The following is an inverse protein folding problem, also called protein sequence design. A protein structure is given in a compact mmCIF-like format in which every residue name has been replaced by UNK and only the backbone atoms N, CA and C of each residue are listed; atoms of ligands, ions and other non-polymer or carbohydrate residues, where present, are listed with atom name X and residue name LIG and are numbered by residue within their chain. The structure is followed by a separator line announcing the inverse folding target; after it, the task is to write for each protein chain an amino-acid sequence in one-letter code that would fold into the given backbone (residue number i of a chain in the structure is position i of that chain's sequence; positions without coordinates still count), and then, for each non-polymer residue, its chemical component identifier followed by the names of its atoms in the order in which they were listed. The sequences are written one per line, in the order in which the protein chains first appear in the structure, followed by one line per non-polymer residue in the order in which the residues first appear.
data_IF_139631866546
#
_entry.id   IF_139631866546
#
_cell.length_a   1.000
_cell.length_b   1.000
_cell.length_c   1.000
_cell.angle_alpha   90.00
_cell.angle_beta   90.00
_cell.angle_gamma   90.00
#
_symmetry.space_group_name_H-M   'P 1'
#
loop_
_entity.id
_entity.type
_entity.pdbx_description
1 polymer ?
#
# COMPACT_ATOMS: atom_id res chain seq x y z
N UNK A 1 -77.37 15.97 -3.97
CA UNK A 1 -76.53 14.85 -3.75
C UNK A 1 -75.56 15.10 -3.44
N UNK A 2 -74.80 14.14 -2.27
CA UNK A 2 -73.51 15.05 -1.50
C UNK A 2 -72.54 13.73 -1.88
N UNK A 3 -71.58 13.52 -2.31
CA UNK A 3 -70.58 12.27 -2.52
C UNK A 3 -69.94 12.59 -1.30
N UNK A 4 -69.52 11.82 -0.58
CA UNK A 4 -68.63 11.17 0.23
C UNK A 4 -67.30 10.67 0.00
N UNK A 5 -66.05 11.41 0.19
CA UNK A 5 -64.72 10.96 -0.86
C UNK A 5 -64.57 9.86 0.06
N UNK A 6 -63.58 8.91 0.27
CA UNK A 6 -63.40 7.94 0.82
C UNK A 6 -61.99 8.16 1.47
N UNK A 7 -61.90 8.26 3.15
CA UNK A 7 -61.05 8.63 3.98
C UNK A 7 -59.93 7.12 3.81
N UNK A 8 -58.88 7.96 2.96
CA UNK A 8 -57.27 6.78 3.12
C UNK A 8 -56.94 6.80 4.50
N UNK A 9 -56.93 5.98 5.20
CA UNK A 9 -56.27 6.06 6.60
C UNK A 9 -54.71 5.86 6.62
N UNK A 10 -53.85 6.91 6.59
CA UNK A 10 -52.07 6.59 6.84
C UNK A 10 -51.84 6.01 7.63
N UNK A 11 -52.41 4.95 8.52
CA UNK A 11 -51.60 4.07 9.60
C UNK A 11 -50.66 2.85 8.72
N UNK A 12 -50.66 2.29 7.74
CA UNK A 12 -49.75 1.78 6.96
C UNK A 12 -48.51 1.50 6.58
N UNK A 13 -47.87 2.97 6.38
CA UNK A 13 -46.81 3.81 6.61
C UNK A 13 -45.57 4.08 7.47
N UNK A 14 -45.77 3.70 8.67
CA UNK A 14 -44.85 3.60 9.89
C UNK A 14 -44.67 2.96 10.44
N UNK A 15 -44.78 1.56 10.47
CA UNK A 15 -44.62 0.24 10.60
C UNK A 15 -43.00 -0.28 9.91
N UNK A 16 -43.23 0.59 8.74
CA UNK A 16 -41.37 0.05 7.56
C UNK A 16 -40.28 0.58 8.42
N UNK A 17 -40.31 1.51 8.92
CA UNK A 17 -39.17 2.69 9.54
C UNK A 17 -38.53 1.71 10.38
N UNK A 18 -39.40 0.33 11.48
CA UNK A 18 -38.62 -0.24 12.90
C UNK A 18 -37.57 -0.98 12.19
N UNK A 19 -37.63 -1.92 11.26
CA UNK A 19 -37.05 -2.90 10.70
C UNK A 19 -35.61 -2.48 10.30
N UNK A 20 -35.02 -1.56 9.90
CA UNK A 20 -34.15 -0.89 9.22
C UNK A 20 -32.91 -0.43 10.68
N UNK A 21 -33.49 -0.81 11.35
CA UNK A 21 -32.42 -0.73 12.89
C UNK A 21 -31.77 -1.74 13.59
N UNK A 22 -31.66 -2.83 13.05
CA UNK A 22 -31.43 -4.18 13.29
C UNK A 22 -30.38 -4.75 12.14
N UNK A 23 -29.79 -4.25 11.54
CA UNK A 23 -28.78 -4.82 10.34
C UNK A 23 -27.23 -4.28 11.44
N UNK A 24 -26.81 -4.96 11.93
CA UNK A 24 -25.40 -4.77 12.99
C UNK A 24 -24.51 -4.57 12.05
N UNK A 25 -23.68 -3.11 12.32
CA UNK A 25 -21.94 -2.75 11.66
C UNK A 25 -21.96 -3.89 11.22
N UNK A 26 -21.21 -3.41 9.58
CA UNK A 26 -20.90 -4.57 8.59
C UNK A 26 -19.14 -4.78 9.51
N UNK A 27 -18.54 -3.60 9.96
CA UNK A 27 -17.27 -3.29 10.18
C UNK A 27 -17.29 -5.02 11.54
N UNK A 28 -18.10 -5.45 11.94
CA UNK A 28 -18.23 -6.18 13.02
C UNK A 28 -18.06 -7.67 12.36
N UNK A 29 -18.95 -8.21 10.63
CA UNK A 29 -18.85 -8.88 10.07
C UNK A 29 -17.67 -9.81 10.42
N UNK A 30 -17.67 -11.20 11.01
CA UNK A 30 -16.54 -12.17 11.14
C UNK A 30 -15.90 -12.37 9.13
N UNK A 31 -14.80 -12.38 9.32
CA UNK A 31 -14.20 -12.39 8.01
C UNK A 31 -14.29 -13.89 7.14
N UNK A 32 -14.33 -14.45 8.27
CA UNK A 32 -14.56 -16.43 7.99
C UNK A 32 -15.84 -16.51 7.41
N UNK A 33 -16.66 -15.86 7.62
CA UNK A 33 -18.56 -16.12 6.97
C UNK A 33 -18.50 -15.04 5.72
N UNK A 34 -17.30 -14.44 5.20
CA UNK A 34 -17.16 -14.19 4.16
C UNK A 34 -16.50 -14.79 2.86
N UNK A 35 -17.38 -15.51 2.17
CA UNK A 35 -16.02 -15.64 0.58
C UNK A 35 -15.80 -14.58 -0.25
N UNK A 36 -14.39 -14.51 -0.14
CA UNK A 36 -13.36 -13.83 -0.45
C UNK A 36 -13.12 -13.86 -2.38
N UNK A 37 -13.33 -15.42 -2.81
CA UNK A 37 -13.45 -15.44 -4.25
C UNK A 37 -14.75 -15.33 -4.83
N UNK A 38 -15.77 -15.19 -3.71
CA UNK A 38 -16.99 -14.44 -4.39
C UNK A 38 -17.02 -12.78 -4.26
N UNK A 39 -17.21 -12.55 -5.69
CA UNK A 39 -17.41 -11.02 -6.04
C UNK A 39 -18.53 -10.13 -5.63
N UNK A 40 -19.38 -10.79 -5.56
CA UNK A 40 -20.91 -10.57 -5.08
C UNK A 40 -20.94 -10.12 -3.33
N UNK A 41 -20.43 -10.98 -2.93
CA UNK A 41 -20.24 -11.31 -1.57
C UNK A 41 -19.60 -9.76 -1.11
N UNK A 42 -18.23 -9.90 -1.50
CA UNK A 42 -17.55 -9.01 -1.40
C UNK A 42 -17.68 -7.66 -1.57
N UNK A 43 -18.28 -7.55 -2.50
CA UNK A 43 -19.14 -6.49 -2.95
C UNK A 43 -20.36 -5.56 -1.89
N UNK A 44 -21.00 -6.57 -1.56
CA UNK A 44 -22.22 -6.63 -0.82
C UNK A 44 -21.70 -5.73 0.52
N UNK A 45 -20.11 -6.11 1.05
CA UNK A 45 -19.81 -5.72 2.26
C UNK A 45 -19.56 -4.61 1.83
N UNK A 46 -18.76 -4.22 0.87
CA UNK A 46 -17.55 -3.25 0.18
C UNK A 46 -18.61 -1.90 -0.21
N UNK A 47 -20.13 -2.04 -0.31
CA UNK A 47 -20.94 -0.62 -0.27
C UNK A 47 -21.84 -0.66 0.51
N UNK A 48 -21.34 -1.00 2.05
CA UNK A 48 -21.98 -0.74 3.56
C UNK A 48 -20.81 0.11 3.96
N UNK A 49 -19.96 0.09 3.62
CA UNK A 49 -18.46 0.50 4.11
C UNK A 49 -18.48 2.15 3.22
N UNK A 50 -17.42 3.13 4.36
CA UNK A 50 -17.21 4.77 3.86
C UNK A 50 -16.08 3.96 2.75
N UNK A 51 -16.13 5.15 1.71
CA UNK A 51 -15.50 5.00 0.82
C UNK A 51 -13.72 5.04 1.08
N UNK A 52 -13.01 5.50 1.85
CA UNK A 52 -11.81 5.35 1.99
C UNK A 52 -11.66 4.01 2.85
N UNK A 53 -12.53 3.17 3.95
CA UNK A 53 -12.46 2.04 4.06
C UNK A 53 -13.13 0.58 2.93
N UNK A 54 -13.69 1.33 2.43
CA UNK A 54 -13.58 0.36 1.21
C UNK A 54 -12.27 0.03 0.29
N UNK A 55 -11.86 1.17 0.16
CA UNK A 55 -10.48 0.81 -0.75
C UNK A 55 -9.30 -0.06 -0.05
N UNK A 56 -9.46 0.39 1.41
CA UNK A 56 -8.29 -0.61 2.56
C UNK A 56 -8.86 -1.86 2.67
N UNK A 57 -10.46 -1.94 2.88
CA UNK A 57 -10.59 -3.40 2.51
C UNK A 57 -10.86 -4.40 1.14
N UNK A 58 -10.73 -3.19 0.20
CA UNK A 58 -10.06 -3.90 -1.13
C UNK A 58 -8.64 -4.44 -1.27
N UNK A 59 -8.01 -3.92 -0.62
CA UNK A 59 -6.40 -3.69 -0.92
C UNK A 59 -6.52 -5.18 -0.04
N UNK A 60 -6.82 -5.49 1.46
CA UNK A 60 -6.99 -6.98 2.05
C UNK A 60 -7.48 -8.32 1.10
N UNK A 61 -8.54 -7.86 1.03
CA UNK A 61 -9.39 -8.59 -0.41
C UNK A 61 -8.24 -9.31 -1.26
N UNK A 62 -7.66 -8.58 -1.83
CA UNK A 62 -6.61 -8.56 -3.18
C UNK A 62 -5.30 -9.38 -2.77
N UNK A 63 -4.91 -9.07 -1.24
CA UNK A 63 -3.79 -9.12 -0.96
C UNK A 63 -3.84 -10.96 -0.33
N UNK A 64 -5.00 -10.99 -0.07
CA UNK A 64 -5.33 -12.65 0.31
C UNK A 64 -5.51 -13.71 -0.87
N UNK A 65 -6.19 -12.89 -2.11
CA UNK A 65 -7.04 -13.59 -2.67
C UNK A 65 -5.73 -13.95 -4.27
N UNK A 66 -5.01 -12.51 -4.66
CA UNK A 66 -4.25 -12.71 -5.56
C UNK A 66 -2.74 -13.10 -5.10
N UNK A 67 -2.81 -13.62 -3.64
CA UNK A 67 -1.88 -14.05 -3.03
C UNK A 67 -0.39 -13.24 -2.71
N UNK A 68 -0.31 -13.29 -1.32
CA UNK A 68 0.79 -12.52 -1.24
C UNK A 68 2.15 -12.94 -1.08
N UNK A 69 2.66 -13.47 -2.45
CA UNK A 69 3.65 -13.74 -3.15
C UNK A 69 4.17 -12.47 -4.42
N UNK A 70 2.67 -12.29 -4.71
CA UNK A 70 2.54 -11.00 -5.63
C UNK A 70 3.37 -9.53 -5.22
N UNK A 71 2.54 -9.24 -3.93
CA UNK A 71 2.44 -7.97 -3.35
C UNK A 71 3.67 -7.83 -2.30
N UNK A 72 4.47 -6.68 -2.82
CA UNK A 72 5.45 -6.24 -1.73
C UNK A 72 4.90 -6.33 -0.54
N UNK A 73 5.92 -7.51 0.27
CA UNK A 73 5.83 -7.79 1.84
C UNK A 73 4.84 -7.90 2.27
N UNK A 74 4.49 -8.60 2.24
CA UNK A 74 3.43 -10.12 2.58
C UNK A 74 2.45 -10.33 2.92
N UNK A 75 1.40 -11.30 3.67
CA UNK A 75 0.37 -11.41 4.14
C UNK A 75 -0.25 -10.12 5.27
N UNK A 76 -1.18 -9.72 4.85
CA UNK A 76 -1.95 -8.65 5.79
C UNK A 76 -2.62 -9.53 6.69
N UNK A 77 -1.59 -9.62 8.00
CA UNK A 77 -1.82 -10.62 9.56
C UNK A 77 -1.69 -9.48 10.85
N UNK A 78 -2.11 -9.88 11.41
CA UNK A 78 -2.25 -9.50 12.84
C UNK A 78 -0.71 -9.71 13.58
N UNK A 79 -0.20 -9.13 14.79
CA UNK A 79 0.70 -9.10 15.12
C UNK A 79 1.12 -10.54 15.95
N UNK A 80 0.22 -11.99 16.10
CA UNK A 80 0.44 -13.06 15.81
C UNK A 80 0.56 -13.92 14.80
N UNK A 81 0.99 -13.04 13.83
CA UNK A 81 0.57 -13.99 12.40
C UNK A 81 -0.53 -14.62 12.15
N UNK A 82 -1.57 -14.27 12.92
CA UNK A 82 -3.04 -14.52 12.00
C UNK A 82 -4.12 -13.95 11.04
N UNK A 83 -4.86 -14.51 10.35
CA UNK A 83 -5.49 -13.05 9.66
C UNK A 83 -6.54 -12.90 10.57
N UNK A 84 -6.91 -11.77 10.73
CA UNK A 84 -7.71 -10.65 11.07
C UNK A 84 -9.10 -11.46 11.46
N UNK A 85 -9.62 -11.12 12.74
CA UNK A 85 -10.99 -11.82 12.59
C UNK A 85 -12.27 -10.69 12.05
N UNK A 86 -11.95 -9.74 12.10
CA UNK A 86 -13.31 -8.95 11.73
C UNK A 86 -13.20 -8.15 10.65
N UNK A 87 -13.97 -7.48 9.88
CA UNK A 87 -13.98 -6.51 8.82
C UNK A 87 -12.82 -5.11 9.25
N UNK A 88 -13.51 -4.84 10.39
CA UNK A 88 -13.15 -3.72 10.85
C UNK A 88 -11.31 -3.93 10.92
N UNK A 89 -11.08 -5.59 11.87
CA UNK A 89 -9.51 -5.70 11.79
C UNK A 89 -8.95 -5.48 10.94
N UNK A 90 -9.67 -6.38 9.58
CA UNK A 90 -8.46 -6.19 8.18
C UNK A 90 -8.47 -4.60 7.91
N UNK A 91 -9.63 -3.79 7.89
CA UNK A 91 -9.38 -2.59 7.24
C UNK A 91 -7.90 -1.79 7.98
N UNK A 92 -8.37 -1.84 9.84
CA UNK A 92 -7.20 -1.37 10.25
C UNK A 92 -5.51 -2.09 10.06
N UNK A 93 -5.58 -2.67 9.67
CA UNK A 93 -3.91 -3.54 9.49
C UNK A 93 -4.09 -3.18 7.95
N UNK A 94 -4.82 -2.89 6.67
CA UNK A 94 -4.61 -2.71 5.67
C UNK A 94 -4.26 -1.13 5.51
N UNK A 95 -5.00 -0.25 6.55
CA UNK A 95 -4.58 0.82 6.04
C UNK A 95 -3.18 0.87 6.92
N UNK A 96 -2.83 0.39 7.65
CA UNK A 96 -1.34 0.95 8.35
C UNK A 96 -0.14 -0.03 6.92
N UNK A 97 -0.71 -1.07 6.56
CA UNK A 97 -0.09 -1.61 5.42
C UNK A 97 0.19 -0.69 4.03
N UNK A 98 -1.13 0.46 3.88
CA UNK A 98 -0.64 0.76 2.67
C UNK A 98 -0.04 2.32 3.15
N UNK A 99 -0.37 2.79 4.41
CA UNK A 99 0.92 3.77 5.05
C UNK A 99 2.49 3.33 4.87
N UNK A 100 3.00 2.43 5.43
CA UNK A 100 4.13 1.52 5.24
C UNK A 100 4.30 1.26 3.99
N UNK A 101 3.70 0.76 2.87
CA UNK A 101 3.52 1.04 1.58
C UNK A 101 4.04 2.18 0.72
N UNK A 102 3.39 3.27 1.57
CA UNK A 102 3.27 4.57 0.39
C UNK A 102 4.87 5.78 1.28
N UNK A 103 5.38 4.77 2.30
CA UNK A 103 6.22 5.50 2.91
C UNK A 103 7.74 4.09 2.07
N UNK A 104 7.57 3.57 1.99
CA UNK A 104 8.66 2.52 1.18
C UNK A 104 9.05 2.87 -0.24
N UNK A 105 7.49 3.37 -1.30
CA UNK A 105 7.40 3.77 -2.47
C UNK A 105 8.06 5.22 -2.28
N UNK A 106 8.16 6.07 -1.54
CA UNK A 106 8.80 7.30 -1.43
C UNK A 106 10.18 7.66 -1.23
N UNK A 107 10.51 6.06 -0.89
CA UNK A 107 12.23 6.02 -0.17
C UNK A 107 12.92 5.55 -1.78
N UNK A 108 12.01 4.78 -2.24
CA UNK A 108 12.59 4.34 -3.86
C UNK A 108 12.41 5.26 -4.86
N UNK A 109 11.44 5.92 -4.85
CA UNK A 109 11.44 7.16 -5.69
C UNK A 109 12.55 8.07 -5.70
N UNK A 110 12.72 8.51 -4.16
CA UNK A 110 14.63 9.43 -4.01
C UNK A 110 15.81 8.83 -4.73
N UNK A 111 15.44 7.30 -3.92
CA UNK A 111 16.57 6.45 -4.51
C UNK A 111 16.57 6.37 -6.11
N UNK A 112 15.85 6.34 -6.69
CA UNK A 112 15.81 6.06 -8.39
C UNK A 112 16.15 7.50 -8.86
N UNK A 113 16.10 8.71 -8.09
CA UNK A 113 16.13 10.19 -8.80
C UNK A 113 17.35 10.43 -8.57
N UNK A 114 18.29 9.78 -7.81
CA UNK A 114 19.81 9.58 -7.22
C UNK A 114 20.29 8.74 -8.80
N UNK A 115 19.54 7.53 -8.99
CA UNK A 115 20.99 6.89 -9.55
C UNK A 115 20.53 7.35 -11.05
N UNK A 116 19.06 8.18 -11.71
CA UNK A 116 19.39 9.29 -13.31
C UNK A 116 19.76 10.24 -12.95
N UNK A 117 20.04 10.42 -12.01
CA UNK A 117 21.67 12.02 -11.93
C UNK A 117 22.52 11.19 -11.98
N UNK A 118 22.87 9.92 -11.36
CA UNK A 118 24.28 9.33 -11.59
C UNK A 118 24.37 9.09 -12.96
N UNK A 119 23.59 8.56 -13.63
CA UNK A 119 23.62 8.03 -15.37
C UNK A 119 23.67 8.81 -15.32
N UNK A 120 23.05 10.44 -15.49
CA UNK A 120 23.01 11.24 -16.71
C UNK A 120 24.60 12.07 -15.82
N UNK A 121 25.51 12.32 -15.36
CA UNK A 121 26.46 12.73 -15.13
C UNK A 121 27.42 11.82 -15.80
N UNK A 122 27.25 10.47 -15.75
CA UNK A 122 27.98 9.91 -16.40
C UNK A 122 28.23 9.52 -18.45
N UNK A 123 27.04 9.77 -18.27
CA UNK A 123 27.00 9.87 -19.60
C UNK A 123 27.03 10.98 -20.58
N UNK A 124 27.03 12.60 -20.07
CA UNK A 124 27.58 13.58 -20.10
C UNK A 124 28.34 14.08 -19.34
N UNK A 125 29.49 13.40 -19.65
CA UNK A 125 30.87 14.10 -18.23
C UNK A 125 31.03 15.39 -18.70
N UNK A 126 31.02 16.11 -17.53
CA UNK A 126 31.34 18.26 -17.65
C UNK A 126 32.74 18.19 -18.67
N UNK A 127 32.43 19.15 -19.24
CA UNK A 127 33.84 19.19 -20.28
C UNK A 127 35.16 19.41 -19.98
N UNK A 128 35.15 20.29 -18.09
CA UNK A 128 35.80 20.07 -17.59
C UNK A 128 36.51 18.97 -16.65
N UNK A 129 35.95 17.36 -16.91
CA UNK A 129 36.67 16.06 -16.88
C UNK A 129 37.27 16.14 -17.86
N UNK A 130 38.62 15.76 -18.15
CA UNK A 130 39.99 15.63 -19.06
C UNK A 130 39.99 14.19 -19.39
N UNK A 131 39.56 14.61 -20.77
CA UNK A 131 39.99 13.23 -21.26
C UNK A 131 40.97 12.02 -21.19
N UNK A 132 41.64 12.64 -20.20
CA UNK A 132 42.82 11.94 -19.77
C UNK A 132 42.38 10.68 -19.12
N UNK A 133 40.91 10.46 -18.24
CA UNK A 133 40.77 10.17 -17.74
C UNK A 133 39.51 8.09 -18.41
N UNK A 134 39.56 8.61 -19.74
CA UNK A 134 38.56 7.48 -20.18
C UNK A 134 39.25 6.47 -21.25
N UNK A 135 40.38 6.78 -21.59
CA UNK A 135 40.97 5.71 -22.05
C UNK A 135 42.06 4.57 -21.12
N UNK A 136 40.60 3.58 -21.11
CA UNK A 136 40.87 2.78 -20.40
C UNK A 136 42.13 1.73 -20.75
N UNK A 137 42.30 1.54 -21.77
CA UNK A 137 43.39 1.11 -23.14
C UNK A 137 44.57 1.41 -22.24
N UNK A 138 45.00 2.42 -21.39
CA UNK A 138 46.60 3.07 -21.26
C UNK A 138 46.41 2.98 -19.58
N UNK A 139 45.59 2.39 -18.80
CA UNK A 139 45.86 2.52 -17.16
C UNK A 139 46.47 1.44 -16.58
N UNK A 140 47.87 1.06 -16.80
CA UNK A 140 48.69 0.86 -16.02
C UNK A 140 49.69 2.11 -15.61
N UNK A 141 49.58 3.23 -15.26
CA UNK A 141 50.39 4.27 -15.01
C UNK A 141 49.86 5.34 -13.60
N UNK A 142 48.44 5.59 -13.61
CA UNK A 142 48.18 6.32 -12.60
C UNK A 142 46.97 6.09 -12.48
N UNK A 143 46.49 5.87 -10.97
CA UNK A 143 45.27 5.86 -10.73
C UNK A 143 44.61 7.48 -11.36
N UNK A 144 43.39 7.72 -11.89
CA UNK A 144 42.88 8.50 -11.85
C UNK A 144 42.15 8.97 -10.50
N UNK A 145 42.56 9.85 -9.40
CA UNK A 145 41.71 9.53 -8.45
C UNK A 145 41.03 10.98 -8.82
N UNK A 146 40.22 10.53 -9.62
CA UNK A 146 38.09 10.25 -9.66
C UNK A 146 38.03 10.42 -7.71
N UNK A 147 37.64 11.50 -7.20
CA UNK A 147 37.82 11.12 -5.45
C UNK A 147 36.38 10.44 -5.63
N UNK A 148 36.62 9.15 -5.71
CA UNK A 148 35.87 7.89 -6.35
C UNK A 148 35.65 6.98 -5.55
N UNK A 149 35.14 7.08 -4.46
CA UNK A 149 34.59 5.83 -3.80
C UNK A 149 33.44 5.31 -4.95
N UNK A 150 33.84 4.14 -4.74
CA UNK A 150 32.87 3.45 -6.03
C UNK A 150 31.56 4.02 -5.77
N UNK A 151 30.19 3.36 -6.61
CA UNK A 151 28.76 3.96 -6.72
C UNK A 151 28.43 3.79 -4.78
N UNK A 152 28.68 2.36 -4.52
CA UNK A 152 28.18 1.86 -3.50
C UNK A 152 28.83 2.83 -1.89
N UNK A 153 30.63 3.19 -2.00
CA UNK A 153 30.85 3.63 -0.86
C UNK A 153 30.56 5.03 -0.86
N UNK A 154 29.82 6.06 -1.64
CA UNK A 154 29.31 7.00 -1.23
C UNK A 154 28.39 7.22 0.33
N UNK A 155 28.89 7.88 1.32
CA UNK A 155 27.75 8.05 2.34
C UNK A 155 26.70 7.95 2.22
N UNK A 156 25.72 8.66 1.12
CA UNK A 156 24.27 9.15 1.09
C UNK A 156 23.73 7.77 0.46
N UNK A 157 24.38 6.52 -0.15
CA UNK A 157 23.97 5.56 -0.85
C UNK A 157 23.95 4.44 1.01
N UNK A 158 24.99 4.59 1.56
CA UNK A 158 25.27 3.82 2.64
C UNK A 158 24.09 4.03 3.42
N UNK A 159 23.79 5.25 3.51
CA UNK A 159 22.85 5.97 4.32
C UNK A 159 21.21 5.57 4.62
N UNK A 160 20.88 5.42 2.97
CA UNK A 160 19.41 5.21 2.36
C UNK A 160 19.48 3.64 2.08
N UNK A 161 20.65 2.68 1.96
CA UNK A 161 20.02 1.51 2.55
C UNK A 161 20.33 1.14 3.63
N UNK A 162 21.17 1.68 4.55
CA UNK A 162 20.60 1.42 6.44
C UNK A 162 19.53 2.06 6.62
N UNK A 163 18.94 2.80 5.72
CA UNK A 163 17.81 3.48 6.14
C UNK A 163 16.45 2.36 5.39
N UNK A 164 16.37 1.78 4.51
CA UNK A 164 15.63 1.14 3.79
C UNK A 164 15.50 -0.39 4.46
N UNK A 165 17.23 -0.89 5.08
CA UNK A 165 17.23 -2.33 5.55
C UNK A 165 16.51 -1.88 7.10
N UNK A 166 16.71 -1.21 7.67
CA UNK A 166 15.61 -0.66 9.04
C UNK A 166 14.77 -0.43 9.05
N UNK A 167 14.08 -0.12 7.76
CA UNK A 167 12.42 0.19 7.56
C UNK A 167 12.18 -1.47 7.54
N UNK A 168 13.00 -2.06 6.44
CA UNK A 168 12.37 -3.38 6.33
C UNK A 168 12.64 -4.43 7.56
N UNK A 169 13.28 -4.13 8.76
CA UNK A 169 13.78 -4.94 9.70
C UNK A 169 12.33 -4.31 10.79
N UNK A 170 11.68 -3.57 10.33
CA UNK A 170 11.02 -2.69 11.31
C UNK A 170 9.55 -3.02 10.90
N UNK A 171 9.61 -3.55 9.64
CA UNK A 171 8.40 -4.15 8.84
C UNK A 171 8.19 -5.55 9.84
N UNK A 172 9.03 -6.55 9.30
CA UNK A 172 9.97 -7.84 9.95
C UNK A 172 8.78 -7.88 11.56
N UNK A 173 9.24 -7.12 12.48
CA UNK A 173 8.98 -7.33 14.01
C UNK A 173 7.92 -6.59 14.01
N UNK A 174 7.01 -5.90 13.67
CA UNK A 174 5.57 -5.72 13.33
C UNK A 174 4.93 -6.57 12.59
N UNK A 175 5.17 -7.72 12.20
CA UNK A 175 3.88 -8.41 11.76
C UNK A 175 4.36 -9.83 12.94
#
# INVERSE_FOLDING_TARGET
MRKRKPAVRPLALTLLLTLAACSGDVRDTKIADIDMTDAHQVAQVAQKLEPDERAAFGMYVMNRTVGAMLMPGGEIVRADGKAPVTVREAIALAKVRKAKNDARSKLMAERNALVERHNVLMRDPPANMSDDCFDMTKAHAAPCDVGGLAEKDRPEWDRLEKQIADYDRRLKQAE
#
